data_IF_378602229058
#
_entry.id   IF_378602229058
#
_cell.length_a   1.000
_cell.length_b   1.000
_cell.length_c   1.000
_cell.angle_alpha   90.00
_cell.angle_beta   90.00
_cell.angle_gamma   90.00
#
_symmetry.space_group_name_H-M   'P 1'
#
loop_
_entity.id
_entity.type
_entity.pdbx_description
1 polymer ?
#
# COMPACT_ATOMS: atom_id res chain seq x y z
N UNK A 1 -26.43 7.56 11.16
CA UNK A 1 -25.95 7.51 10.01
C UNK A 1 -24.93 6.19 10.02
N UNK A 2 -25.28 5.18 8.45
CA UNK A 2 -24.64 4.32 8.64
C UNK A 2 -22.93 3.85 8.62
N UNK A 3 -22.20 3.13 9.43
CA UNK A 3 -20.87 3.26 9.88
C UNK A 3 -20.25 3.13 8.16
N UNK A 4 -18.98 4.36 8.23
CA UNK A 4 -18.47 4.13 6.93
C UNK A 4 -17.21 2.87 7.32
N UNK A 5 -17.36 1.88 6.31
CA UNK A 5 -16.36 0.51 6.35
C UNK A 5 -15.26 0.72 5.85
N UNK A 6 -13.84 0.71 6.21
CA UNK A 6 -13.07 0.73 5.53
C UNK A 6 -12.14 -1.14 5.56
N UNK A 7 -11.05 -1.43 5.39
CA UNK A 7 -9.96 -2.24 5.24
C UNK A 7 -8.93 -1.81 4.42
N UNK A 8 -8.07 -1.62 5.73
CA UNK A 8 -6.94 -1.16 5.46
C UNK A 8 -5.64 -2.02 5.40
N UNK A 9 -5.27 -2.26 4.38
CA UNK A 9 -3.83 -3.07 4.36
C UNK A 9 -2.12 -2.60 4.47
N UNK A 10 -1.59 -3.10 5.44
CA UNK A 10 -0.08 -2.44 5.57
C UNK A 10 0.79 -2.83 4.56
N UNK A 11 2.16 -1.84 5.22
CA UNK A 11 2.88 -2.59 3.43
C UNK A 11 3.53 -3.63 4.51
N UNK A 12 4.76 -3.94 3.64
CA UNK A 12 5.66 -4.94 3.75
C UNK A 12 6.26 -5.56 4.97
N UNK A 13 6.48 -3.75 5.45
CA UNK A 13 7.90 -3.81 7.07
C UNK A 13 6.93 -4.02 8.24
N UNK A 14 5.68 -3.38 8.79
CA UNK A 14 4.70 -3.69 9.54
C UNK A 14 3.65 -4.52 9.72
N UNK A 15 3.32 -5.51 10.64
CA UNK A 15 1.90 -5.59 10.98
C UNK A 15 1.19 -4.54 10.23
N UNK A 16 -0.42 -4.75 10.56
CA UNK A 16 -1.73 -4.23 10.72
C UNK A 16 -1.71 -3.13 11.91
N UNK A 17 -1.42 -3.74 13.07
CA UNK A 17 -1.78 -3.09 14.01
C UNK A 17 -1.14 -2.36 14.37
N UNK A 18 0.34 -2.18 14.71
CA UNK A 18 0.95 -1.49 14.50
C UNK A 18 1.20 -0.17 13.86
N UNK A 19 0.69 -0.87 12.64
CA UNK A 19 0.58 0.14 11.51
C UNK A 19 -0.37 0.81 11.34
N UNK A 20 -1.31 0.51 11.87
CA UNK A 20 -3.07 1.74 11.65
C UNK A 20 -3.17 2.11 12.73
N UNK A 21 -2.79 1.24 14.15
CA UNK A 21 -3.44 2.11 15.27
C UNK A 21 -3.53 3.08 15.42
N UNK A 22 -2.59 4.27 14.90
CA UNK A 22 -2.85 5.70 15.09
C UNK A 22 -3.98 6.11 14.42
N UNK A 23 -3.85 5.68 12.96
CA UNK A 23 -4.63 6.20 12.53
C UNK A 23 -6.10 5.95 12.62
N UNK A 24 -6.10 4.15 13.50
CA UNK A 24 -7.84 4.37 13.39
C UNK A 24 -8.71 4.96 14.76
N UNK A 25 -7.36 5.02 15.77
CA UNK A 25 -7.62 6.27 16.76
C UNK A 25 -8.28 7.48 16.40
N UNK A 26 -7.55 8.10 15.58
CA UNK A 26 -7.95 9.41 14.84
C UNK A 26 -9.19 9.58 14.06
N UNK A 27 -9.12 8.13 13.35
CA UNK A 27 -10.48 7.93 12.43
C UNK A 27 -11.93 7.78 13.94
N UNK A 28 -11.72 7.62 14.97
CA UNK A 28 -12.81 7.66 15.73
C UNK A 28 -13.77 6.11 15.89
N UNK A 29 -14.45 6.25 16.92
CA UNK A 29 -15.62 5.18 17.21
C UNK A 29 -17.07 4.89 15.91
N UNK A 30 -16.75 6.09 14.81
CA UNK A 30 -18.19 6.30 13.58
C UNK A 30 -17.48 5.53 12.74
N UNK A 31 -16.18 4.77 12.27
CA UNK A 31 -15.63 4.48 11.37
C UNK A 31 -15.64 3.00 11.52
N UNK A 32 -16.01 1.75 10.76
CA UNK A 32 -15.53 0.56 11.08
C UNK A 32 -14.59 0.53 10.33
N UNK A 33 -13.13 0.31 11.02
CA UNK A 33 -11.98 -0.19 10.11
C UNK A 33 -11.48 -1.10 10.58
N UNK A 34 -10.97 -2.26 9.59
CA UNK A 34 -10.52 -3.01 9.92
C UNK A 34 -8.85 -3.12 9.11
N UNK A 35 -8.04 -2.75 9.98
CA UNK A 35 -6.47 -3.23 9.67
C UNK A 35 -6.29 -4.92 9.61
N UNK A 36 -6.07 -4.95 8.69
CA UNK A 36 -5.50 -6.75 7.90
C UNK A 36 -4.52 -6.95 7.71
N UNK A 37 -3.85 -7.51 8.16
CA UNK A 37 -2.33 -8.28 7.77
C UNK A 37 -2.49 -8.98 6.61
N UNK A 38 -1.39 -8.97 5.82
CA UNK A 38 -1.28 -9.48 4.32
C UNK A 38 -1.42 -10.66 4.61
N UNK A 39 -1.75 -11.95 3.99
CA UNK A 39 -1.84 -13.21 4.06
C UNK A 39 -0.10 -13.96 3.66
N UNK A 40 0.83 -13.24 3.33
CA UNK A 40 1.94 -13.46 2.24
C UNK A 40 2.93 -13.31 4.10
N UNK A 41 1.78 -13.15 5.08
CA UNK A 41 3.03 -13.07 6.30
C UNK A 41 1.51 -13.71 7.38
N UNK A 42 1.30 -14.94 6.85
CA UNK A 42 0.50 -16.17 7.93
C UNK A 42 1.46 -16.65 8.73
N UNK A 43 2.23 -17.31 8.23
CA UNK A 43 3.37 -18.11 8.36
C UNK A 43 4.44 -17.14 8.58
N UNK A 44 5.80 -18.61 8.66
CA UNK A 44 7.26 -17.94 9.16
C UNK A 44 7.71 -17.86 7.34
N UNK A 45 7.11 -18.15 6.72
CA UNK A 45 7.28 -18.04 4.98
C UNK A 45 6.40 -17.60 4.35
N UNK A 46 6.23 -17.51 3.12
CA UNK A 46 5.31 -16.99 1.85
C UNK A 46 4.41 -18.29 1.85
N UNK A 47 3.12 -18.18 1.50
CA UNK A 47 2.82 -19.49 1.79
C UNK A 47 2.98 -19.80 0.09
N UNK A 48 2.79 -21.30 0.03
CA UNK A 48 3.08 -21.89 -1.47
C UNK A 48 2.23 -21.29 -2.46
N UNK A 49 2.76 -20.50 -3.68
CA UNK A 49 2.35 -20.66 -4.74
C UNK A 49 1.30 -19.22 -4.11
N UNK A 50 1.71 -18.29 -3.35
CA UNK A 50 1.27 -16.68 -2.77
C UNK A 50 1.39 -15.87 -4.51
N UNK A 51 0.69 -15.04 -4.56
CA UNK A 51 0.34 -13.70 -5.80
C UNK A 51 -0.26 -12.72 -5.10
N UNK A 52 -0.25 -11.65 -5.51
CA UNK A 52 -1.54 -10.77 -5.16
C UNK A 52 -2.70 -11.05 -5.25
N UNK A 53 -3.26 -12.61 -5.98
CA UNK A 53 -4.73 -13.08 -6.06
C UNK A 53 -5.12 -13.61 -4.68
N UNK A 54 -3.76 -13.89 -3.78
CA UNK A 54 -4.06 -14.54 -2.83
C UNK A 54 -4.61 -13.64 -1.34
N UNK A 55 -4.08 -12.37 -1.78
CA UNK A 55 -4.50 -11.12 -0.80
C UNK A 55 -5.87 -10.20 -1.14
N UNK A 56 -6.28 -11.25 -2.68
CA UNK A 56 -7.33 -10.63 -2.68
C UNK A 56 -8.42 -11.00 -2.04
N UNK A 57 -8.25 -12.50 -2.34
CA UNK A 57 -9.28 -13.11 -1.40
C UNK A 57 -9.06 -12.99 -0.19
N UNK A 58 -7.79 -12.34 0.12
CA UNK A 58 -8.26 -12.09 1.63
C UNK A 58 -8.92 -11.17 1.85
N UNK A 59 -8.89 -10.01 1.02
CA UNK A 59 -9.63 -9.01 1.59
C UNK A 59 -11.27 -9.33 1.15
N UNK A 60 -11.62 -10.18 0.19
CA UNK A 60 -13.34 -10.75 -0.08
C UNK A 60 -13.34 -11.53 1.70
N UNK A 61 -12.72 -12.18 2.06
CA UNK A 61 -13.21 -12.76 3.22
C UNK A 61 -13.28 -12.05 4.28
N UNK A 62 -12.10 -11.35 4.43
CA UNK A 62 -12.72 -10.26 6.08
C UNK A 62 -13.73 -9.29 5.51
N UNK A 63 -13.77 -8.72 4.25
CA UNK A 63 -15.03 -8.19 4.10
C UNK A 63 -16.43 -8.80 4.24
N UNK A 64 -16.42 -9.80 3.53
CA UNK A 64 -17.77 -11.21 3.83
C UNK A 64 -17.76 -11.34 5.16
N UNK A 65 -16.90 -11.73 5.77
CA UNK A 65 -16.87 -12.25 7.14
C UNK A 65 -17.48 -11.20 8.22
N UNK A 66 -17.66 -9.84 7.64
CA UNK A 66 -18.26 -8.68 8.35
C UNK A 66 -19.75 -8.69 7.91
N UNK A 67 -20.21 -9.26 6.65
CA UNK A 67 -20.91 -8.76 5.99
C UNK A 67 -21.04 -7.53 5.15
N UNK A 68 -20.23 -6.76 4.42
CA UNK A 68 -19.71 -6.14 4.08
C UNK A 68 -19.91 -6.07 2.46
N UNK A 69 -21.28 -5.88 1.67
CA UNK A 69 -20.84 -5.70 0.60
C UNK A 69 -20.30 -4.87 -0.34
N UNK A 70 -20.10 -3.85 0.28
CA UNK A 70 -19.44 -2.74 -0.40
C UNK A 70 -18.45 -1.65 0.60
N UNK A 71 -17.43 -1.65 0.59
CA UNK A 71 -16.78 -0.89 1.42
C UNK A 71 -15.46 -0.16 1.06
N UNK A 72 -14.85 0.77 1.90
CA UNK A 72 -13.35 1.47 1.58
C UNK A 72 -12.10 0.68 1.09
N UNK A 73 -11.54 0.88 0.42
CA UNK A 73 -9.99 0.00 0.66
C UNK A 73 -9.10 1.48 0.60
N UNK A 74 -8.11 1.53 1.66
CA UNK A 74 -6.84 1.27 1.58
C UNK A 74 -5.77 0.20 1.88
N UNK A 75 -4.89 0.89 0.96
CA UNK A 75 -3.89 0.61 1.35
C UNK A 75 -2.11 1.17 0.61
N UNK A 76 -1.22 0.34 1.66
CA UNK A 76 0.06 1.15 1.76
C UNK A 76 1.25 0.20 1.32
N UNK A 77 2.10 0.81 0.35
CA UNK A 77 3.04 -0.07 -0.03
C UNK A 77 2.70 -1.28 -0.66
N UNK A 78 3.13 -2.41 -0.20
CA UNK A 78 2.63 -4.15 -0.92
C UNK A 78 1.29 -4.15 -0.92
N UNK A 79 0.59 -3.51 0.10
CA UNK A 79 -0.60 -4.02 0.60
C UNK A 79 -1.47 -2.27 -0.28
N UNK A 80 -0.96 -1.33 -1.14
CA UNK A 80 -1.25 -0.54 -2.18
C UNK A 80 -1.23 -1.50 -3.48
N UNK A 81 -0.43 -2.30 -3.84
CA UNK A 81 -0.21 -3.30 -4.94
C UNK A 81 -1.41 -4.00 -5.15
N UNK A 82 -1.46 -4.71 -3.95
CA UNK A 82 -2.82 -5.49 -3.77
C UNK A 82 -4.27 -5.14 -3.82
N UNK A 83 -4.41 -4.06 -3.16
CA UNK A 83 -5.71 -2.70 -3.56
C UNK A 83 -5.50 -2.35 -4.75
N UNK A 84 -4.74 -2.46 -5.66
CA UNK A 84 -4.87 -1.89 -7.19
C UNK A 84 -5.28 -2.74 -8.01
N UNK A 85 -4.57 -4.24 -7.49
CA UNK A 85 -5.00 -5.35 -8.15
C UNK A 85 -6.38 -6.18 -8.02
N UNK A 86 -7.07 -5.48 -6.35
CA UNK A 86 -8.17 -6.22 -6.16
C UNK A 86 -9.39 -5.00 -6.61
N UNK A 87 -8.82 -3.84 -7.22
CA UNK A 87 -10.00 -2.69 -7.81
C UNK A 87 -9.65 -3.28 -9.29
N UNK A 88 -8.69 -3.46 -9.86
CA UNK A 88 -9.32 -4.56 -11.54
C UNK A 88 -9.77 -5.70 -11.42
N UNK A 89 -9.63 -6.19 -10.03
CA UNK A 89 -10.30 -7.33 -10.32
C UNK A 89 -11.96 -7.29 -10.00
N UNK A 90 -12.35 -6.18 -8.97
CA UNK A 90 -13.10 -6.28 -7.86
C UNK A 90 -13.89 -4.91 -7.89
N UNK A 91 -13.97 -4.55 -8.74
CA UNK A 91 -14.26 -2.53 -8.63
C UNK A 91 -15.73 -2.27 -8.26
N UNK A 92 -16.70 -3.11 -8.36
CA UNK A 92 -17.57 -3.85 -7.63
C UNK A 92 -18.01 -3.12 -5.74
N UNK A 93 -17.17 -3.67 -5.47
CA UNK A 93 -17.20 -4.10 -3.91
C UNK A 93 -16.45 -2.67 -3.47
N UNK A 94 -15.91 -1.79 -3.79
CA UNK A 94 -15.35 -0.71 -3.41
C UNK A 94 -16.26 0.35 -3.77
N UNK A 95 -16.41 1.17 -2.23
CA UNK A 95 -17.01 2.75 -2.47
C UNK A 95 -15.88 3.69 -3.21
N UNK A 96 -14.61 3.50 -2.85
CA UNK A 96 -13.73 4.01 -3.37
C UNK A 96 -12.07 3.28 -3.23
N UNK A 97 -11.15 3.75 -3.43
CA UNK A 97 -9.43 3.76 -3.28
C UNK A 97 -8.92 4.26 -2.82
N UNK A 98 -8.21 4.14 -1.73
CA UNK A 98 -7.26 4.86 -1.18
C UNK A 98 -5.37 4.51 -1.46
N UNK A 99 -4.55 5.28 -1.88
CA UNK A 99 -3.42 4.34 -2.18
C UNK A 99 -2.43 5.67 -1.66
N UNK A 100 -1.73 4.77 -0.68
CA UNK A 100 -0.36 5.23 0.09
C UNK A 100 0.92 4.74 -0.36
N UNK A 101 1.37 5.75 -1.46
CA UNK A 101 2.28 4.96 -2.11
C UNK A 101 2.43 3.53 -2.54
N UNK A 102 2.00 3.27 -3.56
CA UNK A 102 2.19 1.64 -3.60
C UNK A 102 3.83 1.06 -4.34
N UNK A 103 3.44 0.28 -3.90
CA UNK A 103 4.93 -0.41 -3.96
C UNK A 103 5.18 -0.90 -5.78
N UNK A 104 3.81 -1.30 -6.26
CA UNK A 104 3.92 -1.33 -7.58
C UNK A 104 2.60 -1.59 -8.36
N UNK A 105 2.84 -0.60 -9.36
CA UNK A 105 1.25 -0.56 -10.35
C UNK A 105 1.11 -0.56 -11.77
N UNK A 106 1.83 -2.11 -11.45
CA UNK A 106 1.99 -2.69 -13.25
C UNK A 106 3.18 -2.49 -14.06
N UNK A 107 3.31 -3.41 -15.10
CA UNK A 107 4.75 -3.36 -15.77
C UNK A 107 4.25 -2.36 -17.28
N UNK A 108 4.22 -1.32 -16.74
CA UNK A 108 3.37 -0.38 -18.24
C UNK A 108 4.71 0.75 -18.56
N UNK A 109 5.25 0.53 -19.74
CA UNK A 109 6.59 1.95 -20.02
C UNK A 109 6.71 2.76 -19.16
N UNK A 110 7.30 2.20 -18.42
CA UNK A 110 8.06 3.39 -16.93
C UNK A 110 9.30 4.46 -17.65
N UNK A 111 9.44 5.34 -16.97
CA UNK A 111 10.76 6.26 -17.27
C UNK A 111 11.75 4.97 -17.32
N UNK A 112 13.12 5.77 -17.80
CA UNK A 112 14.71 4.87 -17.48
C UNK A 112 15.17 5.53 -16.75
N UNK A 113 14.62 6.43 -15.18
CA UNK A 113 14.97 6.59 -14.27
C UNK A 113 14.44 5.08 -13.12
N UNK A 114 12.84 5.48 -13.33
CA UNK A 114 12.25 4.05 -12.58
C UNK A 114 12.80 2.36 -13.22
N UNK A 115 12.97 2.35 -14.58
CA UNK A 115 13.50 1.00 -14.78
C UNK A 115 14.57 1.01 -14.57
N UNK A 116 15.57 1.66 -14.17
CA UNK A 116 16.98 1.38 -13.47
C UNK A 116 16.69 1.43 -12.19
N UNK A 117 15.85 2.01 -11.45
CA UNK A 117 15.71 2.01 -9.74
C UNK A 117 14.68 0.26 -9.42
N UNK A 118 14.22 0.17 -10.51
CA UNK A 118 13.93 -1.86 -10.77
C UNK A 118 14.94 -2.55 -10.29
N UNK A 119 15.88 -2.58 -11.38
CA UNK A 119 17.15 -3.01 -11.69
C UNK A 119 17.85 -3.61 -10.24
N UNK A 120 17.86 -2.02 -9.41
CA UNK A 120 18.37 -2.00 -8.05
C UNK A 120 17.61 -3.11 -6.89
N UNK A 121 16.28 -2.97 -6.95
CA UNK A 121 15.45 -3.62 -6.32
C UNK A 121 15.65 -5.10 -6.39
N UNK A 122 15.66 -5.74 -7.82
CA UNK A 122 16.27 -7.14 -8.40
C UNK A 122 16.92 -7.76 -8.08
N UNK A 123 18.28 -6.47 -7.66
CA UNK A 123 19.84 -6.99 -7.35
C UNK A 123 19.68 -7.60 -5.61
N UNK A 124 18.55 -6.66 -4.73
CA UNK A 124 18.29 -6.84 -2.95
C UNK A 124 17.89 -8.50 -3.14
N UNK A 125 17.92 -9.32 -4.52
CA UNK A 125 17.33 -11.09 -4.24
C UNK A 125 18.67 -11.42 -3.80
N UNK A 126 19.82 -10.65 -4.04
CA UNK A 126 20.80 -11.86 -3.88
C UNK A 126 21.34 -11.25 -2.38
N UNK A 127 21.20 -10.04 -1.46
CA UNK A 127 22.12 -10.13 -0.46
C UNK A 127 21.46 -11.00 0.85
N UNK A 128 22.21 -10.86 1.78
CA UNK A 128 21.93 -11.70 3.22
C UNK A 128 20.90 -11.11 3.51
N UNK A 129 20.39 -11.47 4.46
CA UNK A 129 19.01 -10.84 5.17
C UNK A 129 19.20 -9.70 6.09
N UNK A 130 20.74 -9.80 6.85
CA UNK A 130 20.84 -8.94 7.59
C UNK A 130 21.05 -7.20 6.94
N UNK A 131 21.71 -7.37 5.34
CA UNK A 131 21.64 -6.21 4.87
C UNK A 131 20.70 -5.84 3.73
N UNK A 132 19.57 -6.95 3.40
CA UNK A 132 18.21 -6.47 2.71
C UNK A 132 17.51 -5.19 3.10
N UNK A 133 17.34 -5.67 4.32
CA UNK A 133 16.11 -4.08 4.96
C UNK A 133 16.70 -2.89 4.81
N UNK A 134 18.23 -2.70 5.22
CA UNK A 134 18.72 -1.47 5.54
C UNK A 134 18.61 -0.89 3.81
N UNK A 135 19.52 -1.92 2.75
CA UNK A 135 19.45 -1.49 1.26
C UNK A 135 17.93 -1.55 0.44
N UNK A 136 17.21 -2.22 1.03
CA UNK A 136 15.92 -2.01 0.57
C UNK A 136 14.94 -0.33 0.78
N UNK A 137 15.16 -0.23 2.23
CA UNK A 137 14.67 1.19 2.64
C UNK A 137 15.51 2.06 2.13
N UNK A 138 16.26 2.03 1.80
CA UNK A 138 17.29 3.25 0.90
C UNK A 138 16.86 3.46 -0.24
N UNK A 139 16.08 2.87 -1.00
CA UNK A 139 15.57 2.87 -2.35
C UNK A 139 14.40 3.99 -2.48
N UNK A 140 13.67 3.43 -1.24
CA UNK A 140 12.50 3.88 -0.99
C UNK A 140 12.16 5.45 -0.56
N UNK A 141 13.54 6.01 -0.16
CA UNK A 141 13.62 7.62 -0.13
C UNK A 141 14.81 8.98 -1.05
N UNK A 142 14.30 9.77 -1.15
CA UNK A 142 15.22 10.92 -1.20
C UNK A 142 16.53 10.35 -0.85
N UNK A 143 17.82 10.39 -2.05
CA UNK A 143 19.55 10.25 -1.40
C UNK A 143 19.76 11.02 -0.27
N UNK A 144 19.16 12.24 -0.15
CA UNK A 144 19.50 13.45 1.48
C UNK A 144 18.53 12.60 2.49
N UNK A 145 17.88 11.95 2.70
CA UNK A 145 16.96 11.44 3.96
C UNK A 145 17.56 10.78 4.73
N UNK A 146 17.80 10.99 5.60
CA UNK A 146 18.68 9.77 6.77
C UNK A 146 17.70 8.99 7.49
N UNK A 147 17.61 7.43 6.76
CA UNK A 147 17.05 6.87 8.31
C UNK A 147 17.67 6.51 8.91
N UNK A 148 16.52 6.51 10.11
CA UNK A 148 16.75 6.09 11.51
C UNK A 148 18.00 4.85 11.64
N UNK A 149 18.91 4.53 12.56
CA UNK A 149 19.76 3.63 12.89
C UNK A 149 18.55 2.50 13.42
N UNK A 150 19.21 1.04 13.32
CA UNK A 150 18.04 -0.19 13.81
C UNK A 150 17.74 0.58 15.52
N UNK A 151 16.90 -0.41 15.96
CA UNK A 151 16.52 -0.28 16.92
C UNK A 151 17.26 -0.59 18.63
N UNK A 152 17.86 0.07 19.41
CA UNK A 152 18.25 -0.56 20.76
C UNK A 152 17.69 -2.25 20.78
N UNK A 153 18.65 -3.52 20.89
CA UNK A 153 17.74 -5.01 21.63
C UNK A 153 17.41 -5.08 20.02
N UNK A 154 18.09 -4.95 19.21
CA UNK A 154 17.75 -5.71 17.12
C UNK A 154 16.15 -5.99 17.45
N UNK A 155 16.02 -6.26 15.88
CA UNK A 155 14.40 -6.26 15.77
C UNK A 155 13.61 -7.10 16.15
N UNK A 156 12.41 -6.52 16.31
CA UNK A 156 11.26 -7.55 16.44
C UNK A 156 11.63 -8.85 16.06
N UNK A 157 10.36 -9.99 16.56
CA UNK A 157 10.36 -11.12 16.15
C UNK A 157 9.49 -11.64 14.37
N UNK A 158 8.92 -10.49 14.44
CA UNK A 158 8.33 -10.62 13.48
C UNK A 158 8.98 -9.58 11.99
N UNK A 159 9.88 -9.04 12.40
CA UNK A 159 10.77 -8.56 11.14
C UNK A 159 11.97 -9.63 10.54
N UNK A 160 11.66 -10.92 11.11
CA UNK A 160 12.88 -11.88 10.37
C UNK A 160 11.77 -12.34 9.40
N UNK A 161 11.10 -12.79 9.13
CA UNK A 161 9.87 -12.85 7.56
C UNK A 161 10.00 -12.04 6.67
N UNK A 162 10.25 -10.63 7.09
CA UNK A 162 10.02 -9.76 5.94
C UNK A 162 10.45 -9.84 5.27
N UNK A 163 12.30 -9.60 4.95
CA UNK A 163 13.03 -10.00 3.44
C UNK A 163 12.90 -11.25 2.91
N UNK A 164 11.53 -12.26 3.33
CA UNK A 164 10.92 -13.53 2.51
C UNK A 164 10.13 -13.04 1.96
N UNK A 165 9.14 -12.21 2.38
CA UNK A 165 7.78 -11.91 1.50
C UNK A 165 8.53 -10.78 0.96
N UNK A 166 8.99 -9.46 1.14
CA UNK A 166 9.56 -8.98 0.31
C UNK A 166 9.72 -9.32 -1.40
N UNK A 167 10.56 -9.98 -0.76
CA UNK A 167 11.08 -10.85 -2.31
C UNK A 167 10.00 -11.79 -3.08
N UNK A 168 9.17 -12.19 -2.09
CA UNK A 168 7.78 -12.69 -3.21
C UNK A 168 7.34 -11.85 -3.88
N UNK A 169 6.78 -10.19 -3.03
CA UNK A 169 6.29 -9.69 -3.89
C UNK A 169 7.14 -8.92 -4.83
N UNK A 170 8.13 -9.44 -4.93
CA UNK A 170 9.05 -8.60 -6.01
C UNK A 170 9.52 -9.63 -7.81
N UNK A 171 9.06 -11.34 -6.86
CA UNK A 171 9.18 -11.94 -7.63
C UNK A 171 7.56 -12.10 -8.47
N UNK A 172 6.75 -11.76 -7.83
CA UNK A 172 4.89 -11.76 -8.32
C UNK A 172 4.91 -10.50 -9.04
N UNK A 173 5.47 -9.03 -8.94
CA UNK A 173 5.68 -8.05 -9.66
C UNK A 173 6.09 -8.25 -11.26
N UNK A 174 7.28 -9.45 -11.65
CA UNK A 174 7.41 -9.46 -12.47
C UNK A 174 6.20 -10.35 -13.54
N UNK A 175 5.73 -10.58 -13.11
CA UNK A 175 4.55 -11.93 -14.02
C UNK A 175 3.55 -11.40 -13.44
N UNK A 176 2.77 -11.05 -12.62
CA UNK A 176 1.32 -10.73 -12.57
C UNK A 176 0.94 -9.62 -13.63
N UNK A 177 0.02 -10.02 -14.11
CA UNK A 177 -0.71 -8.69 -15.25
C UNK A 177 -1.85 -8.43 -14.87
N UNK A 178 -1.10 -6.80 -14.18
CA UNK A 178 -2.57 -6.21 -13.83
C UNK A 178 -3.11 -5.04 -14.75
N UNK A 179 -4.57 -5.46 -15.22
CA UNK A 179 -5.65 -4.94 -16.33
C UNK A 179 -5.88 -3.38 -16.05
N UNK A 180 -4.41 -2.78 -16.92
CA UNK A 180 -4.82 -1.63 -16.69
C UNK A 180 -6.19 -0.65 -17.10
N UNK A 181 -7.05 -1.97 -18.23
CA UNK A 181 -8.35 -1.28 -19.10
C UNK A 181 -9.36 -1.47 -18.06
N UNK A 182 -8.95 -2.28 -17.07
CA UNK A 182 -10.07 -2.79 -15.96
C UNK A 182 -9.88 -1.54 -14.99
N UNK A 183 -8.45 -0.60 -14.84
CA UNK A 183 -8.10 0.47 -13.66
C UNK A 183 -8.90 1.51 -14.35
N UNK A 184 -8.63 1.75 -15.57
CA UNK A 184 -8.96 2.77 -16.41
C UNK A 184 -10.41 3.12 -16.30
N UNK A 185 -11.48 1.79 -16.27
CA UNK A 185 -12.36 1.95 -16.12
C UNK A 185 -13.13 1.71 -14.45
N UNK A 186 -12.54 1.70 -13.62
CA UNK A 186 -13.19 2.02 -12.72
C UNK A 186 -13.11 3.55 -12.09
N UNK A 187 -14.76 3.83 -11.97
CA UNK A 187 -15.79 4.92 -11.70
C UNK A 187 -15.77 5.44 -10.24
N UNK A 188 -14.80 4.80 -9.27
CA UNK A 188 -15.10 5.17 -7.80
C UNK A 188 -13.85 6.07 -7.63
N UNK A 189 -14.40 7.44 -7.08
CA UNK A 189 -12.80 7.86 -6.51
C UNK A 189 -11.56 7.87 -6.03
N UNK A 190 -10.73 8.48 -6.13
CA UNK A 190 -9.33 7.51 -5.84
C UNK A 190 -8.70 8.24 -5.15
N UNK A 191 -7.95 8.09 -4.38
CA UNK A 191 -7.12 9.05 -3.47
C UNK A 191 -5.94 8.50 -3.48
N UNK A 192 -5.08 9.49 -3.31
CA UNK A 192 -3.39 8.87 -3.39
C UNK A 192 -2.46 10.00 -2.66
N UNK A 193 -1.56 9.35 -1.68
CA UNK A 193 -1.31 10.30 -0.92
C UNK A 193 0.65 9.75 -1.16
N UNK A 194 0.84 10.75 -1.25
CA UNK A 194 2.64 10.77 -1.11
C UNK A 194 3.61 11.47 -0.49
N UNK A 195 4.25 11.39 -0.22
CA UNK A 195 5.58 11.57 0.65
C UNK A 195 6.58 12.70 -0.09
N UNK A 196 6.80 14.00 0.46
CA UNK A 196 7.43 14.65 -0.46
C UNK A 196 9.05 13.99 -0.21
N UNK A 197 9.69 13.46 0.77
CA UNK A 197 10.82 12.34 0.76
C UNK A 197 10.83 11.67 0.39
N UNK A 198 9.58 10.95 -0.18
CA UNK A 198 10.13 9.69 -1.12
C UNK A 198 10.63 9.43 -2.23
N UNK A 199 11.30 8.36 -2.74
CA UNK A 199 11.88 8.31 -4.31
C UNK A 199 10.70 8.83 -5.13
N UNK A 200 11.63 9.71 -5.95
CA UNK A 200 10.60 10.62 -6.92
C UNK A 200 10.37 9.55 -8.11
N UNK A 201 11.66 9.10 -8.75
CA UNK A 201 11.58 7.93 -9.35
C UNK A 201 10.77 6.70 -9.40
N UNK A 202 10.27 6.42 -7.98
CA UNK A 202 9.40 5.27 -7.82
C UNK A 202 8.11 5.99 -7.49
N UNK A 203 7.77 6.45 -6.56
CA UNK A 203 6.13 6.98 -5.31
C UNK A 203 5.88 8.12 -6.69
N UNK A 204 6.79 9.04 -6.94
CA UNK A 204 6.53 10.12 -7.65
C UNK A 204 5.92 9.47 -8.77
N UNK A 205 6.74 9.24 -9.81
CA UNK A 205 6.08 8.49 -11.22
C UNK A 205 4.92 7.43 -11.34
N UNK A 206 4.55 6.65 -10.00
CA UNK A 206 3.79 5.55 -9.82
C UNK A 206 2.01 6.96 -9.71
N UNK A 207 2.46 7.84 -8.84
CA UNK A 207 1.58 8.64 -8.64
C UNK A 207 1.06 9.49 -10.12
N UNK A 208 2.40 10.09 -10.80
CA UNK A 208 2.12 10.64 -12.31
C UNK A 208 1.67 9.62 -13.17
N UNK A 209 1.64 8.47 -13.12
CA UNK A 209 0.99 7.18 -14.48
C UNK A 209 -0.38 7.15 -13.85
N UNK A 210 -0.75 6.62 -12.17
CA UNK A 210 -2.11 6.32 -11.95
C UNK A 210 -3.01 7.62 -11.95
N UNK A 211 -2.51 9.15 -12.14
CA UNK A 211 -3.11 9.96 -12.04
C UNK A 211 -3.80 10.21 -14.08
N UNK A 212 -3.16 9.25 -14.72
CA UNK A 212 -3.69 9.47 -16.27
C UNK A 212 -4.46 8.03 -16.13
N UNK A 213 -5.03 7.17 -15.56
CA UNK A 213 -5.28 6.10 -15.29
C UNK A 213 -6.88 6.55 -14.69
N UNK A 214 -6.65 6.49 -13.52
CA UNK A 214 -8.18 6.54 -12.68
C UNK A 214 -8.91 7.96 -13.37
N UNK A 215 -10.18 8.02 -13.83
CA UNK A 215 -10.64 9.39 -14.54
C UNK A 215 -11.06 10.03 -13.19
N UNK A 216 -11.25 9.87 -11.88
CA UNK A 216 -11.42 10.35 -11.04
C UNK A 216 -10.36 10.24 -9.87
N UNK A 217 -9.33 10.92 -9.62
CA UNK A 217 -7.99 10.96 -9.08
C UNK A 217 -7.69 12.25 -8.36
N UNK A 218 -7.25 11.82 -7.29
CA UNK A 218 -6.89 13.20 -6.17
C UNK A 218 -5.38 12.67 -5.77
N UNK A 219 -4.82 13.95 -5.91
CA UNK A 219 -3.09 13.59 -4.96
C UNK A 219 -3.27 14.49 -3.73
N UNK A 220 -2.57 14.12 -2.51
CA UNK A 220 -2.13 14.69 -1.67
C UNK A 220 -0.81 14.64 -1.76
N UNK A 221 -0.23 15.99 -1.26
CA UNK A 221 1.64 15.63 -0.71
C UNK A 221 1.92 15.87 0.80
N UNK A 222 2.40 15.25 0.82
CA UNK A 222 2.90 15.01 2.67
C UNK A 222 4.44 15.46 2.87
N UNK A 223 4.84 17.23 3.04
CA UNK A 223 6.05 17.55 2.02
C UNK A 223 7.26 16.49 2.98
N UNK A 224 6.85 16.58 4.43
CA UNK A 224 8.16 15.99 5.07
C UNK A 224 8.31 14.55 5.65
N UNK A 225 7.14 14.03 4.96
CA UNK A 225 7.17 12.44 5.08
C UNK A 225 7.82 11.80 3.84
N UNK A 226 8.34 10.69 4.17
CA UNK A 226 8.70 9.58 3.40
C UNK A 226 8.00 8.15 3.38
N UNK A 227 8.65 7.39 2.51
CA UNK A 227 7.44 5.92 2.64
C UNK A 227 8.02 5.31 4.33
N UNK A 228 9.33 5.48 4.29
CA UNK A 228 9.51 4.80 5.73
C UNK A 228 8.80 5.61 6.78
N UNK A 229 8.17 6.50 7.04
CA UNK A 229 7.79 7.68 7.94
C UNK A 229 6.16 8.55 7.47
N UNK A 230 5.21 6.91 6.90
CA UNK A 230 4.28 7.23 6.52
C UNK A 230 3.28 8.18 7.63
N UNK A 231 2.44 9.25 6.41
CA UNK A 231 1.42 9.92 7.21
C UNK A 231 0.56 9.63 8.24
N UNK A 232 -0.35 7.73 8.06
CA UNK A 232 -0.98 7.36 8.53
C UNK A 232 -0.16 6.97 10.22
N UNK A 233 1.07 7.08 10.73
CA UNK A 233 1.70 6.36 11.89
C UNK A 233 2.04 8.16 12.06
N UNK A 234 1.99 9.14 11.45
CA UNK A 234 3.33 10.06 11.63
C UNK A 234 2.40 11.94 12.01
N UNK A 235 1.15 11.69 10.88
CA UNK A 235 -0.01 12.62 11.03
C UNK A 235 -1.30 11.92 10.87
N UNK A 236 -1.84 11.25 11.77
CA UNK A 236 -2.76 10.35 11.89
C UNK A 236 -4.16 11.08 11.28
N UNK A 237 -3.94 12.26 12.46
CA UNK A 237 -5.32 13.16 12.62
C UNK A 237 -5.73 14.05 11.24
N UNK A 238 -3.97 14.55 10.43
CA UNK A 238 -4.24 15.28 9.32
C UNK A 238 -4.70 14.31 8.17
N UNK A 239 -4.73 13.10 8.13
CA UNK A 239 -4.69 12.38 7.16
C UNK A 239 -5.95 11.57 7.54
N UNK A 240 -6.38 11.56 9.07
CA UNK A 240 -7.83 10.81 8.82
C UNK A 240 -9.34 11.90 8.62
N UNK A 241 -9.18 12.76 8.61
CA UNK A 241 -9.63 14.23 7.86
C UNK A 241 -9.79 14.26 6.90
N UNK A 242 -9.18 14.62 5.68
CA UNK A 242 -8.70 13.63 4.60
C UNK A 242 -9.38 12.69 4.21
N UNK A 243 -9.17 11.48 4.81
CA UNK A 243 -9.86 10.75 4.46
C UNK A 243 -11.44 10.71 3.95
N UNK A 244 -11.98 10.79 5.79
CA UNK A 244 -13.23 11.36 5.97
C UNK A 244 -14.03 12.32 4.79
N UNK A 245 -13.26 12.92 4.33
CA UNK A 245 -13.72 13.88 3.35
C UNK A 245 -13.66 13.39 1.64
N UNK A 246 -12.91 12.30 1.66
CA UNK A 246 -12.68 11.31 0.57
C UNK A 246 -13.80 10.50 0.76
N UNK A 247 -14.08 9.79 1.54
CA UNK A 247 -14.94 8.63 1.70
C UNK A 247 -16.54 9.32 1.49
N UNK A 248 -16.85 10.29 2.18
CA UNK A 248 -17.98 11.15 2.26
C UNK A 248 -18.63 12.00 1.01
N UNK A 249 -17.23 12.41 -0.09
CA UNK A 249 -17.35 12.01 -1.19
C UNK A 249 -17.88 10.97 -2.35
N UNK A 250 -17.01 9.68 -1.98
CA UNK A 250 -17.70 8.32 -2.58
C UNK A 250 -19.17 8.24 -1.98
N UNK A 251 -19.61 8.09 -1.16
CA UNK A 251 -20.85 8.45 -0.26
C UNK A 251 -21.99 9.11 -1.21
N UNK A 252 -21.45 10.47 -1.65
CA UNK A 252 -22.38 11.30 -2.37
C UNK A 252 -22.43 10.21 -3.87
N UNK A 253 -21.79 10.05 -4.36
CA UNK A 253 -21.59 9.39 -6.36
C UNK A 253 -22.48 8.41 -6.31
N UNK A 254 -22.67 7.59 -4.73
CA UNK A 254 -23.78 6.19 -5.24
C UNK A 254 -25.12 6.41 -5.03
#
# INVERSE_FOLDING_TARGET
MKPIRVVLLPGSVLPAEPAYGALIEALGPDVDAVAKDLELYDGDEPPPGWSLDTEIDGVLREADSRGWEAFHLLGYSGGGAAALAFAAKHPQRLLSLTLLEPAWAGSWNWSPAHAKLWKEYEALETLPPAQFMAAFMRLGVKPDVVLPPPPEGGPPPWMAKRPAGIRAFLRDFKVYDLDKARLAAFDRPVFFVLGGLSNPDDYGEVAERLSTVFPDFRLEVFPDRHHFDPPHRIEPDRLGALLREHWERADRVV
#
